data_IF_653719402065
#
_entry.id   IF_653719402065
#
_cell.length_a   1.000
_cell.length_b   1.000
_cell.length_c   1.000
_cell.angle_alpha   90.00
_cell.angle_beta   90.00
_cell.angle_gamma   90.00
#
_symmetry.space_group_name_H-M   'P 1'
#
loop_
_entity.id
_entity.type
_entity.pdbx_description
1 polymer ?
#
# COMPACT_ATOMS: atom_id res chain seq x y z
N UNK A 1 -23.18 -2.55 -8.15
CA UNK A 1 -24.12 -2.79 -6.81
C UNK A 1 -23.62 -4.24 -7.44
N UNK A 2 -22.72 -4.67 -6.29
CA UNK A 2 -22.66 -6.26 -5.96
C UNK A 2 -23.30 -7.13 -4.77
N UNK A 3 -23.10 -8.06 -5.13
CA UNK A 3 -23.94 -8.98 -3.67
C UNK A 3 -25.01 -8.78 -2.79
N UNK A 4 -25.60 -7.66 -2.70
CA UNK A 4 -26.48 -6.83 -1.40
C UNK A 4 -28.36 -7.50 -2.03
N UNK A 5 -27.51 -8.17 -3.14
CA UNK A 5 -29.34 -9.18 -3.42
C UNK A 5 -29.14 -10.57 -3.28
N UNK A 6 -28.20 -11.03 -2.98
CA UNK A 6 -27.64 -12.03 -2.32
C UNK A 6 -28.95 -12.29 -1.16
N UNK A 7 -29.95 -13.51 -1.22
CA UNK A 7 -30.10 -14.03 0.02
C UNK A 7 -29.59 -14.50 0.46
N UNK A 8 -28.54 -15.19 0.36
CA UNK A 8 -27.28 -15.61 1.87
C UNK A 8 -25.57 -15.40 2.05
N UNK A 9 -25.80 -13.44 1.59
CA UNK A 9 -24.87 -12.91 1.82
C UNK A 9 -25.31 -11.53 2.50
N UNK A 10 -25.15 -11.66 4.11
CA UNK A 10 -25.32 -9.89 4.39
C UNK A 10 -23.72 -9.09 4.77
N UNK A 11 -23.94 -7.83 4.46
CA UNK A 11 -22.74 -7.04 3.85
C UNK A 11 -22.93 -5.41 4.95
N UNK A 12 -22.43 -6.08 5.91
CA UNK A 12 -21.73 -4.64 7.06
C UNK A 12 -21.00 -3.92 6.28
N UNK A 13 -21.42 -2.46 6.60
CA UNK A 13 -20.19 -1.73 6.05
C UNK A 13 -20.08 -0.82 6.77
N UNK A 14 -18.69 -1.05 7.46
CA UNK A 14 -18.01 -0.84 8.94
C UNK A 14 -16.72 -1.23 8.40
N UNK A 15 -15.89 -0.74 9.56
CA UNK A 15 -14.12 -1.34 10.01
C UNK A 15 -14.87 -2.48 11.02
N UNK A 16 -14.27 -3.71 10.71
CA UNK A 16 -14.12 -4.74 11.42
C UNK A 16 -12.58 -4.88 11.78
N UNK A 17 -12.63 -5.54 13.36
CA UNK A 17 -11.50 -5.99 14.04
C UNK A 17 -12.00 -6.88 15.06
N UNK A 18 -10.56 -7.89 15.09
CA UNK A 18 -11.03 -8.35 16.02
C UNK A 18 -11.28 -8.51 17.67
N UNK A 19 -11.78 -8.95 18.44
CA UNK A 19 -12.08 -8.36 19.62
C UNK A 19 -11.56 -9.69 20.58
N UNK A 20 -11.24 -11.27 19.99
CA UNK A 20 -10.91 -12.37 20.23
C UNK A 20 -10.95 -13.19 18.94
N UNK A 21 -10.31 -15.10 19.41
CA UNK A 21 -10.27 -15.81 18.37
C UNK A 21 -10.78 -15.62 17.44
N UNK A 22 -12.53 -15.43 17.85
CA UNK A 22 -13.42 -15.84 16.42
C UNK A 22 -14.41 -14.72 16.76
N UNK A 23 -14.15 -13.38 17.12
CA UNK A 23 -14.94 -12.34 17.72
C UNK A 23 -14.46 -11.28 16.81
N UNK A 24 -15.35 -10.66 16.39
CA UNK A 24 -15.22 -9.35 15.34
C UNK A 24 -16.34 -8.11 15.95
N UNK A 25 -15.70 -7.11 16.45
CA UNK A 25 -16.80 -5.81 16.48
C UNK A 25 -16.57 -5.04 15.09
N UNK A 26 -17.88 -4.41 14.77
CA UNK A 26 -17.53 -3.77 13.49
C UNK A 26 -18.30 -2.44 13.59
N UNK A 27 -17.60 -1.50 13.70
CA UNK A 27 -17.83 -0.26 13.96
C UNK A 27 -18.63 -0.05 12.57
N UNK A 28 -20.07 0.51 12.31
CA UNK A 28 -20.48 0.77 11.46
C UNK A 28 -21.53 2.20 11.43
N UNK A 29 -20.74 3.30 10.70
CA UNK A 29 -21.35 5.07 10.78
C UNK A 29 -22.88 4.86 11.23
N UNK A 30 -22.95 5.23 12.10
CA UNK A 30 -24.48 5.63 12.64
C UNK A 30 -25.36 4.94 13.28
N UNK A 31 -24.54 3.57 13.55
CA UNK A 31 -25.28 3.00 14.33
C UNK A 31 -24.33 2.23 15.55
N UNK A 32 -25.19 1.62 17.09
CA UNK A 32 -24.37 0.97 17.81
C UNK A 32 -23.23 0.00 17.28
N UNK A 33 -21.68 -0.73 17.93
CA UNK A 33 -21.32 -1.83 17.75
C UNK A 33 -21.77 -2.65 17.34
N UNK A 34 -21.44 -3.56 16.53
CA UNK A 34 -22.19 -4.77 16.17
C UNK A 34 -21.09 -6.14 16.47
N UNK A 35 -21.40 -6.77 17.46
CA UNK A 35 -20.47 -7.92 17.58
C UNK A 35 -20.69 -9.33 16.45
N UNK A 36 -19.72 -9.84 16.00
CA UNK A 36 -19.98 -10.80 15.13
C UNK A 36 -19.05 -11.94 15.74
N UNK A 37 -19.52 -13.36 15.29
CA UNK A 37 -18.90 -14.51 14.99
C UNK A 37 -19.24 -15.59 14.04
N UNK A 38 -18.35 -16.30 14.01
CA UNK A 38 -18.54 -17.46 13.07
C UNK A 38 -17.51 -18.80 13.28
N UNK A 39 -18.28 -19.87 12.90
CA UNK A 39 -16.88 -21.19 12.77
C UNK A 39 -15.72 -20.73 12.19
N UNK A 40 -16.26 -20.50 10.37
CA UNK A 40 -15.14 -20.16 9.56
C UNK A 40 -14.93 -18.99 9.55
N UNK A 41 -13.39 -18.03 9.60
CA UNK A 41 -13.51 -16.87 9.22
C UNK A 41 -11.72 -16.64 8.19
N UNK A 42 -12.87 -16.22 7.21
CA UNK A 42 -10.94 -15.94 6.18
C UNK A 42 -11.20 -14.33 6.51
N UNK A 43 -9.92 -14.09 6.54
CA UNK A 43 -8.90 -12.56 6.31
C UNK A 43 -8.73 -12.07 5.06
N UNK A 44 -9.31 -11.40 4.29
CA UNK A 44 -9.13 -10.36 3.34
C UNK A 44 -9.39 -9.10 3.13
N UNK A 45 -8.05 -8.97 4.53
CA UNK A 45 -7.85 -7.20 4.48
C UNK A 45 -6.77 -6.58 3.93
N UNK A 46 -6.07 -6.99 3.21
CA UNK A 46 -5.11 -6.32 1.94
C UNK A 46 -3.87 -5.81 2.77
N UNK A 47 -3.97 -4.82 2.35
CA UNK A 47 -2.44 -3.67 2.63
C UNK A 47 -2.89 -2.20 2.39
N UNK A 48 -2.57 -1.65 2.79
CA UNK A 48 -2.89 -0.63 2.66
C UNK A 48 -0.84 0.34 2.55
N UNK A 49 -1.01 1.96 1.98
CA UNK A 49 0.39 2.71 1.55
C UNK A 49 1.34 2.73 2.80
N UNK A 50 2.33 2.20 2.93
CA UNK A 50 3.29 2.48 3.85
C UNK A 50 3.89 3.72 3.72
N UNK A 51 3.70 4.74 4.85
CA UNK A 51 4.59 5.95 4.51
C UNK A 51 5.91 5.49 5.79
N UNK A 52 7.43 6.09 5.72
CA UNK A 52 8.20 5.73 6.69
C UNK A 52 8.55 7.32 7.56
N UNK A 53 8.30 6.88 8.41
CA UNK A 53 8.64 8.26 9.31
C UNK A 53 9.82 9.01 9.00
N UNK A 54 9.72 10.25 8.72
CA UNK A 54 10.72 10.94 7.62
C UNK A 54 10.31 12.79 8.97
N UNK A 55 11.35 12.95 8.89
CA UNK A 55 11.37 14.37 10.00
C UNK A 55 10.55 15.41 8.93
N UNK A 56 9.85 16.34 9.47
CA UNK A 56 9.10 17.28 9.37
C UNK A 56 7.90 16.55 8.16
N UNK A 57 7.56 15.11 7.97
CA UNK A 57 6.64 14.82 6.99
C UNK A 57 5.11 14.87 7.70
N UNK A 58 5.30 15.12 8.73
CA UNK A 58 3.90 15.06 9.67
C UNK A 58 3.35 16.19 9.43
N UNK A 59 4.08 17.16 9.12
CA UNK A 59 3.22 18.38 9.33
C UNK A 59 3.43 19.25 7.47
N UNK A 60 3.94 18.26 6.51
CA UNK A 60 4.24 18.47 5.49
C UNK A 60 3.10 17.86 4.73
N UNK A 61 2.16 18.22 3.91
CA UNK A 61 0.98 17.79 3.21
C UNK A 61 1.75 16.78 2.10
N UNK A 62 1.31 15.89 2.08
CA UNK A 62 1.20 14.63 1.12
C UNK A 62 0.77 13.80 0.40
N UNK A 63 0.08 12.99 -0.40
CA UNK A 63 -0.84 12.30 -0.95
C UNK A 63 0.30 10.95 -1.41
N UNK A 64 -0.69 9.51 -1.50
CA UNK A 64 -0.45 8.31 -1.41
C UNK A 64 -1.21 7.87 -2.92
N UNK A 65 -1.19 6.61 -3.32
CA UNK A 65 -2.10 6.10 -4.25
C UNK A 65 -3.33 6.15 -4.02
N UNK A 66 -3.78 6.62 -3.16
CA UNK A 66 -5.35 6.60 -2.77
C UNK A 66 -5.86 7.66 -3.24
N UNK A 67 -5.01 8.87 -2.72
CA UNK A 67 -5.36 9.93 -3.56
C UNK A 67 -4.88 10.44 -5.13
N UNK A 68 -3.69 10.00 -5.46
CA UNK A 68 -3.71 10.52 -6.53
C UNK A 68 -4.52 10.45 -7.72
N UNK A 69 -5.15 9.28 -7.76
CA UNK A 69 -6.22 9.14 -9.55
C UNK A 69 -7.45 10.10 -8.72
N UNK A 70 -7.48 10.95 -7.52
CA UNK A 70 -8.74 11.71 -7.43
C UNK A 70 -8.43 13.02 -7.10
N UNK A 71 -7.68 13.52 -7.21
CA UNK A 71 -7.20 15.01 -7.42
C UNK A 71 -8.01 15.49 -8.49
N UNK A 72 -8.43 16.60 -7.81
CA UNK A 72 -9.39 17.70 -8.48
C UNK A 72 -8.65 18.79 -9.81
N UNK A 73 -7.61 18.77 -8.93
CA UNK A 73 -6.74 19.63 -10.05
C UNK A 73 -5.24 18.82 -10.38
N UNK A 74 -4.78 19.32 -11.48
CA UNK A 74 -2.89 18.47 -11.62
C UNK A 74 -1.96 19.19 -10.74
N UNK A 75 -1.18 18.65 -10.55
CA UNK A 75 0.02 19.31 -10.31
C UNK A 75 0.85 19.99 -11.35
N UNK A 76 1.26 20.92 -10.72
CA UNK A 76 2.56 21.39 -11.83
C UNK A 76 3.58 20.97 -11.78
N UNK A 77 3.94 20.21 -10.34
CA UNK A 77 5.26 19.83 -10.08
C UNK A 77 5.50 18.91 -9.00
N UNK A 78 5.50 17.58 -9.32
CA UNK A 78 5.35 16.40 -8.29
C UNK A 78 6.50 15.84 -8.31
N UNK A 79 6.70 15.79 -6.75
CA UNK A 79 7.88 14.78 -6.09
C UNK A 79 7.36 13.77 -5.97
N UNK A 80 8.17 12.73 -6.59
CA UNK A 80 7.21 11.18 -5.82
C UNK A 80 8.64 10.39 -5.16
N UNK A 81 8.24 10.09 -3.89
CA UNK A 81 9.42 9.08 -3.13
C UNK A 81 8.73 7.63 -3.04
N UNK A 82 9.51 7.07 -4.07
CA UNK A 82 9.71 5.72 -4.33
C UNK A 82 9.66 5.00 -5.27
N UNK A 83 10.28 3.51 -5.66
CA UNK A 83 10.52 3.10 -6.14
C UNK A 83 10.29 1.75 -7.38
N UNK A 84 8.95 1.36 -6.59
CA UNK A 84 7.59 0.02 -7.29
C UNK A 84 7.27 0.86 -8.34
N UNK A 85 6.30 -0.11 -8.80
CA UNK A 85 5.12 -0.23 -9.82
C UNK A 85 4.26 1.13 -9.69
N UNK A 86 4.08 1.96 -8.26
CA UNK A 86 3.09 2.34 -8.27
C UNK A 86 3.90 4.06 -8.85
N UNK A 87 4.80 4.30 -8.13
CA UNK A 87 5.43 5.52 -8.51
C UNK A 87 5.69 5.28 -10.06
N UNK A 88 6.05 4.59 -10.69
CA UNK A 88 6.24 3.96 -11.91
C UNK A 88 5.18 4.80 -12.86
N UNK A 89 4.02 4.02 -13.06
CA UNK A 89 2.69 4.09 -13.16
C UNK A 89 2.35 5.61 -12.64
N UNK A 90 2.61 6.46 -11.67
CA UNK A 90 1.64 7.30 -11.25
C UNK A 90 2.78 8.43 -11.91
N UNK A 91 4.13 8.23 -11.81
CA UNK A 91 5.19 9.15 -12.70
C UNK A 91 4.36 9.44 -13.95
N UNK A 92 4.66 8.47 -14.97
CA UNK A 92 4.05 7.68 -16.24
C UNK A 92 2.72 8.88 -16.35
N UNK A 93 1.62 8.70 -15.39
CA UNK A 93 0.15 9.12 -16.29
C UNK A 93 0.47 10.69 -15.69
N UNK A 94 1.19 11.08 -14.71
CA UNK A 94 1.31 12.77 -14.60
C UNK A 94 2.46 13.23 -15.52
N UNK A 95 3.27 12.54 -15.79
CA UNK A 95 4.04 13.12 -16.65
C UNK A 95 3.61 13.82 -18.22
N UNK A 96 2.28 12.56 -18.46
CA UNK A 96 1.72 12.57 -19.80
C UNK A 96 1.05 13.61 -20.06
N UNK A 97 0.30 14.18 -18.61
CA UNK A 97 -0.61 15.57 -18.28
C UNK A 97 0.24 16.42 -18.98
N UNK A 98 1.89 16.54 -18.71
CA UNK A 98 2.76 17.32 -18.46
C UNK A 98 3.10 18.19 -17.32
N UNK A 99 3.16 17.24 -16.43
CA UNK A 99 2.93 17.72 -14.66
C UNK A 99 4.74 17.24 -15.26
N UNK A 100 5.37 18.52 -14.15
CA UNK A 100 6.99 18.10 -14.02
C UNK A 100 7.45 17.33 -12.69
N UNK A 101 7.46 16.18 -13.01
CA UNK A 101 7.82 14.72 -12.30
C UNK A 101 9.30 15.09 -11.98
N UNK A 102 9.78 14.67 -10.49
CA UNK A 102 10.90 14.44 -9.90
C UNK A 102 10.49 12.95 -9.21
N UNK A 103 11.26 12.33 -9.16
CA UNK A 103 11.49 11.30 -8.80
C UNK A 103 12.28 10.53 -7.86
N UNK A 104 12.24 10.49 -6.10
CA UNK A 104 13.37 10.28 -5.28
C UNK A 104 13.37 8.68 -4.64
N UNK A 105 14.30 8.12 -5.07
CA UNK A 105 14.64 6.31 -5.24
C UNK A 105 16.03 6.65 -4.06
N UNK A 106 16.13 5.38 -3.34
CA UNK A 106 17.17 4.98 -2.40
C UNK A 106 18.18 4.35 -2.86
N UNK A 107 18.10 3.73 -4.39
CA UNK A 107 18.77 2.69 -5.25
C UNK A 107 19.13 3.48 -6.71
N UNK A 108 19.48 2.78 -7.12
CA UNK A 108 20.42 3.09 -8.84
C UNK A 108 19.13 2.24 -9.85
N UNK A 109 18.46 1.27 -9.13
CA UNK A 109 17.60 1.00 -10.62
C UNK A 109 16.06 0.89 -9.88
N UNK A 110 15.05 1.04 -10.88
CA UNK A 110 13.68 0.86 -10.28
C UNK A 110 13.21 -0.35 -10.53
N UNK A 111 12.09 -1.39 -10.02
CA UNK A 111 11.14 -2.05 -10.18
C UNK A 111 12.34 -3.11 -10.26
N UNK A 112 12.76 -2.95 -9.02
CA UNK A 112 14.30 -4.28 -8.62
C UNK A 112 13.77 -5.84 -8.13
N UNK A 113 12.30 -5.35 -8.55
CA UNK A 113 11.77 -7.41 -8.14
C UNK A 113 11.67 -7.66 -9.68
N UNK A 114 11.88 -7.11 -10.50
CA UNK A 114 11.88 -7.79 -11.67
C UNK A 114 13.27 -8.23 -12.55
N UNK A 115 13.49 -8.95 -13.43
CA UNK A 115 14.77 -9.12 -13.84
C UNK A 115 15.95 -7.76 -14.08
N UNK A 116 17.16 -8.29 -13.84
CA UNK A 116 18.13 -7.37 -13.74
C UNK A 116 17.90 -6.08 -15.13
N UNK A 117 18.30 -6.82 -16.01
CA UNK A 117 18.02 -6.31 -17.39
C UNK A 117 17.09 -5.47 -17.84
N UNK A 118 15.83 -5.87 -17.26
CA UNK A 118 14.24 -5.10 -17.75
C UNK A 118 14.73 -3.95 -16.73
N UNK A 119 14.78 -4.15 -15.17
CA UNK A 119 15.01 -2.70 -14.14
C UNK A 119 16.17 -1.66 -14.92
N UNK A 120 17.18 -2.27 -15.68
CA UNK A 120 18.35 -1.13 -15.71
C UNK A 120 17.89 -0.16 -17.43
N UNK A 121 17.21 -1.25 -18.19
CA UNK A 121 16.49 -0.53 -19.43
C UNK A 121 15.47 0.01 -18.76
N UNK A 122 14.67 -0.20 -17.90
CA UNK A 122 13.05 0.95 -17.71
C UNK A 122 14.01 2.11 -17.08
N UNK A 123 15.00 1.62 -15.96
CA UNK A 123 15.84 2.94 -15.25
C UNK A 123 16.03 4.28 -16.38
N UNK A 124 16.86 3.79 -17.60
CA UNK A 124 17.65 4.50 -18.35
C UNK A 124 16.56 5.23 -18.97
N UNK A 125 14.94 4.09 -19.46
CA UNK A 125 14.16 5.17 -20.23
C UNK A 125 13.60 6.31 -19.67
N UNK A 126 13.53 6.18 -18.05
CA UNK A 126 12.73 6.81 -16.78
C UNK A 126 13.69 8.09 -16.80
N UNK A 127 15.46 7.95 -16.87
CA UNK A 127 15.62 9.14 -16.92
C UNK A 127 16.10 10.21 -17.51
N UNK A 128 15.61 9.94 -18.76
CA UNK A 128 15.14 10.14 -20.29
C UNK A 128 14.17 11.24 -20.03
N UNK A 129 12.86 10.82 -19.23
CA UNK A 129 11.63 11.67 -19.41
C UNK A 129 11.19 12.67 -17.79
N UNK A 130 12.23 11.81 -16.85
CA UNK A 130 11.64 12.45 -15.62
C UNK A 130 13.00 12.66 -14.50
N UNK A 131 13.05 13.88 -13.91
CA UNK A 131 14.39 14.61 -13.44
C UNK A 131 14.25 13.07 -12.04
N UNK A 132 15.65 12.16 -11.96
CA UNK A 132 15.77 11.02 -11.20
C UNK A 132 16.82 11.59 -10.30
N UNK A 133 16.19 11.76 -8.99
CA UNK A 133 17.29 11.52 -8.14
C UNK A 133 17.65 10.09 -7.47
N UNK A 134 18.20 9.21 -7.78
CA UNK A 134 18.84 8.17 -7.59
C UNK A 134 19.74 8.07 -6.34
N UNK A 135 19.80 6.93 -5.71
CA UNK A 135 20.98 6.45 -4.79
C UNK A 135 20.90 7.45 -3.57
N UNK A 136 19.60 7.90 -3.29
CA UNK A 136 19.14 9.26 -2.32
C UNK A 136 18.55 8.53 -1.11
N UNK A 137 19.11 9.35 0.03
CA UNK A 137 17.99 9.12 1.36
C UNK A 137 17.44 10.21 1.65
N UNK A 138 16.35 10.30 1.60
CA UNK A 138 15.46 11.29 1.99
C UNK A 138 15.34 12.14 3.58
N UNK A 139 15.83 12.92 4.04
CA UNK A 139 16.47 13.34 5.17
C UNK A 139 15.24 14.20 6.22
N UNK A 140 14.46 14.79 5.17
CA UNK A 140 13.30 15.80 5.61
C UNK A 140 12.36 16.23 4.52
N UNK A 141 11.36 16.54 4.87
CA UNK A 141 10.59 17.43 4.22
C UNK A 141 9.92 18.68 5.32
N UNK A 142 9.35 19.34 4.36
CA UNK A 142 8.79 20.82 4.56
C UNK A 142 7.17 21.34 3.56
N UNK A 143 7.05 22.28 4.48
CA UNK A 143 6.47 23.09 3.43
C UNK A 143 5.87 24.09 3.70
N UNK A 144 5.97 25.52 3.38
CA UNK A 144 6.21 26.79 3.18
C UNK A 144 5.03 27.56 2.79
N UNK A 145 4.26 28.21 2.37
CA UNK A 145 2.91 28.89 1.63
C UNK A 145 3.05 28.24 0.20
N UNK A 146 2.64 26.48 0.43
CA UNK A 146 2.09 25.64 -0.53
C UNK A 146 3.41 25.11 -1.52
N UNK A 147 4.54 25.64 -1.12
CA UNK A 147 5.25 24.76 -1.46
C UNK A 147 6.10 24.00 -0.81
N UNK A 148 6.30 22.75 -1.00
CA UNK A 148 6.89 21.26 -0.59
C UNK A 148 8.37 21.33 -0.69
N UNK A 149 9.41 21.27 0.45
CA UNK A 149 10.60 21.06 -0.24
C UNK A 149 11.24 19.62 0.44
N UNK A 150 11.30 19.02 -0.46
CA UNK A 150 12.15 17.33 0.09
C UNK A 150 13.86 17.86 -0.13
N UNK A 151 14.41 17.24 1.32
CA UNK A 151 15.92 17.16 1.39
C UNK A 151 16.22 15.98 1.58
N UNK A 152 17.12 15.45 0.94
CA UNK A 152 17.74 14.19 -0.03
C UNK A 152 19.60 14.18 0.07
N UNK A 153 19.55 13.32 0.77
CA UNK A 153 21.30 13.14 0.77
C UNK A 153 21.30 11.69 -0.28
N UNK A 154 22.72 12.60 -1.32
CA UNK A 154 23.07 11.33 -2.30
C UNK A 154 24.41 11.20 -2.12
N UNK A 155 25.04 10.29 -3.06
CA UNK A 155 26.54 10.13 -3.10
C UNK A 155 27.46 11.95 -3.05
N UNK A 156 26.80 12.54 -4.33
CA UNK A 156 27.19 13.53 -4.73
C UNK A 156 26.75 15.11 -3.95
N UNK A 157 26.16 14.72 -2.49
CA UNK A 157 25.90 15.44 -1.41
C UNK A 157 24.53 15.63 -1.66
N UNK A 158 24.01 16.98 -0.84
CA UNK A 158 22.48 17.01 -0.40
C UNK A 158 22.16 17.84 -1.42
N UNK A 159 20.70 17.52 -1.55
CA UNK A 159 19.91 18.03 -2.78
C UNK A 159 18.47 18.54 -1.97
N UNK A 160 18.19 19.55 -2.65
CA UNK A 160 16.45 20.32 -2.06
C UNK A 160 15.80 20.23 -3.30
N UNK A 161 14.68 19.58 -3.01
CA UNK A 161 13.65 19.49 -4.52
C UNK A 161 12.67 19.93 -4.05
N UNK A 162 11.67 20.71 -4.77
CA UNK A 162 10.69 21.57 -4.32
C UNK A 162 9.70 21.14 -5.46
N UNK A 163 8.52 21.88 -4.88
CA UNK A 163 7.10 21.11 -6.09
C UNK A 163 6.05 21.54 -5.39
N UNK A 164 4.95 21.64 -5.86
CA UNK A 164 3.38 21.86 -5.44
C UNK A 164 2.81 20.44 -4.25
N UNK A 165 3.03 19.38 -5.12
CA UNK A 165 2.54 17.99 -4.65
C UNK A 165 3.53 16.87 -4.25
N UNK A 166 3.33 16.59 -3.16
CA UNK A 166 4.67 15.24 -2.90
C UNK A 166 3.61 14.22 -3.10
N UNK A 167 4.13 13.28 -3.61
CA UNK A 167 3.49 11.75 -3.38
C UNK A 167 4.54 10.44 -2.95
N UNK A 168 3.47 9.81 -1.58
CA UNK A 168 4.54 8.81 -0.91
C UNK A 168 3.85 7.59 -1.78
N UNK A 169 5.12 6.78 -2.73
CA UNK A 169 4.77 5.30 -3.07
C UNK A 169 5.91 4.30 -2.70
N UNK A 170 6.12 4.91 -1.46
CA UNK A 170 7.14 3.63 -0.46
C UNK A 170 7.01 2.08 -0.48
N UNK A 171 6.27 1.76 -0.53
CA UNK A 171 5.67 0.15 -0.31
C UNK A 171 4.10 -0.17 0.31
N UNK A 172 3.96 -1.06 0.42
CA UNK A 172 2.43 -1.59 1.35
C UNK A 172 2.93 -2.33 2.45
N UNK A 173 2.37 -1.81 3.13
CA UNK A 173 2.05 -2.40 4.65
C UNK A 173 0.57 -3.37 5.02
N UNK A 174 0.59 -4.66 5.80
CA UNK A 174 -0.52 -5.24 5.63
C UNK A 174 -1.81 -4.29 6.65
N UNK A 175 -3.03 -4.82 6.08
CA UNK A 175 -3.96 -4.23 7.51
C UNK A 175 -4.11 -5.09 8.83
N UNK A 176 -3.32 -5.92 8.96
CA UNK A 176 -3.61 -6.75 10.48
C UNK A 176 -3.37 -6.14 11.48
N UNK A 177 -2.51 -5.18 11.86
CA UNK A 177 -3.06 -3.77 12.97
C UNK A 177 -4.10 -3.31 13.08
N UNK A 178 -4.71 -2.70 12.07
CA UNK A 178 -5.88 -1.79 12.24
C UNK A 178 -6.96 -2.61 12.52
N UNK A 179 -7.10 -4.24 11.78
CA UNK A 179 -7.68 -5.15 12.08
C UNK A 179 -7.70 -6.34 13.16
N UNK A 180 -7.03 -5.72 13.85
CA UNK A 180 -6.29 -6.31 15.17
C UNK A 180 -6.00 -7.80 15.37
N UNK A 181 -5.21 -8.42 14.22
CA UNK A 181 -5.37 -10.05 14.06
C UNK A 181 -4.59 -10.88 15.11
N UNK A 182 -3.60 -9.83 15.89
CA UNK A 182 -2.50 -10.37 16.74
C UNK A 182 -4.05 -11.03 17.89
N UNK A 183 -5.07 -10.29 18.28
CA UNK A 183 -6.35 -11.05 19.20
C UNK A 183 -6.82 -12.42 19.12
N UNK A 184 -6.54 -12.95 17.77
CA UNK A 184 -6.92 -14.18 17.27
C UNK A 184 -6.33 -14.89 17.53
N UNK A 185 -4.60 -14.63 17.97
CA UNK A 185 -3.64 -15.78 18.37
C UNK A 185 -3.37 -16.16 16.48
N UNK A 186 -3.38 -15.11 15.54
CA UNK A 186 -2.91 -15.91 14.42
C UNK A 186 -1.55 -15.20 14.49
N UNK A 187 -0.68 -15.91 13.96
CA UNK A 187 1.18 -15.86 13.64
C UNK A 187 1.09 -14.49 12.38
N UNK A 188 2.07 -13.79 12.92
CA UNK A 188 2.38 -13.01 11.40
C UNK A 188 4.22 -13.08 11.48
N UNK A 189 4.60 -13.01 10.69
CA UNK A 189 5.89 -12.45 9.72
C UNK A 189 6.54 -11.17 10.62
N UNK A 190 7.35 -10.78 10.55
CA UNK A 190 8.62 -10.20 10.91
C UNK A 190 7.98 -8.42 10.27
N UNK A 191 7.20 -8.64 9.09
CA UNK A 191 6.33 -7.49 8.68
C UNK A 191 5.11 -7.05 8.59
N UNK A 192 4.40 -8.14 9.62
CA UNK A 192 3.48 -8.06 9.98
C UNK A 192 2.17 -8.85 9.09
N UNK A 193 2.67 -9.73 8.33
CA UNK A 193 1.80 -10.25 7.40
C UNK A 193 1.44 -11.78 7.63
N UNK A 194 -0.16 -12.31 7.51
CA UNK A 194 -0.10 -13.38 7.82
C UNK A 194 0.13 -14.45 7.80
N UNK A 195 0.71 -15.05 8.41
CA UNK A 195 1.90 -17.13 8.22
C UNK A 195 0.03 -17.66 7.70
N UNK A 196 0.61 -18.54 6.90
CA UNK A 196 -0.29 -19.74 6.52
C UNK A 196 0.56 -20.72 5.37
N UNK A 197 -0.16 -22.03 5.49
CA UNK A 197 0.01 -22.88 5.07
C UNK A 197 0.03 -22.98 3.26
N UNK A 198 0.02 -24.16 2.83
CA UNK A 198 0.06 -24.40 1.43
C UNK A 198 -1.39 -24.54 0.95
N UNK A 199 -2.04 -24.81 1.75
CA UNK A 199 -3.93 -24.52 2.04
C UNK A 199 -4.61 -22.74 2.14
N UNK A 200 -3.67 -22.05 2.17
CA UNK A 200 -4.12 -20.57 3.01
C UNK A 200 -4.38 -20.67 4.57
N UNK A 201 -4.98 -21.88 5.26
CA UNK A 201 -5.08 -21.56 6.86
C UNK A 201 -3.75 -21.15 7.34
N UNK A 202 -4.42 -20.51 8.35
CA UNK A 202 -3.22 -19.92 9.47
C UNK A 202 -3.12 -21.24 10.80
N UNK A 203 -2.39 -20.88 11.32
CA UNK A 203 -2.00 -21.58 12.77
C UNK A 203 -3.53 -21.53 13.59
N UNK A 204 -4.50 -20.93 13.54
CA UNK A 204 -5.66 -20.60 14.34
C UNK A 204 -6.70 -21.45 13.34
N UNK A 205 -7.07 -22.78 13.81
CA UNK A 205 -7.95 -23.52 13.45
C UNK A 205 -9.48 -22.98 12.64
N UNK A 206 -9.51 -22.88 11.70
CA UNK A 206 -10.82 -22.62 10.68
C UNK A 206 -10.57 -20.83 10.48
N UNK A 207 -9.39 -19.99 11.18
CA UNK A 207 -9.04 -18.97 10.48
C UNK A 207 -8.14 -19.10 9.34
N UNK A 208 -8.47 -18.53 8.13
CA UNK A 208 -8.28 -18.95 6.90
C UNK A 208 -7.54 -16.83 6.35
N UNK A 209 -6.18 -16.80 5.54
CA UNK A 209 -6.37 -15.47 5.06
C UNK A 209 -5.88 -15.68 3.61
N UNK A 210 -5.95 -14.20 3.10
CA UNK A 210 -5.47 -14.70 1.39
C UNK A 210 -5.69 -13.19 1.15
N UNK A 211 -4.67 -12.87 -0.81
CA UNK A 211 -4.34 -11.95 -0.62
C UNK A 211 -3.30 -10.77 -0.58
N UNK A 212 -3.42 -9.94 -0.38
CA UNK A 212 -2.00 -9.05 -0.04
C UNK A 212 -1.81 -9.26 1.44
N UNK A 213 -2.68 -9.73 2.16
CA UNK A 213 -2.32 -9.65 3.59
C UNK A 213 -1.20 -11.08 4.04
N UNK A 214 -1.48 -12.03 3.19
CA UNK A 214 -0.42 -13.10 3.24
C UNK A 214 0.98 -13.07 2.25
N UNK A 215 1.22 -11.71 2.11
CA UNK A 215 2.53 -11.58 1.23
C UNK A 215 3.04 -12.62 0.30
N UNK A 216 2.76 -13.42 -0.60
CA UNK A 216 2.74 -14.46 -1.60
C UNK A 216 2.96 -13.32 -3.14
N UNK A 217 1.97 -12.81 -3.60
CA UNK A 217 2.02 -11.80 -4.34
C UNK A 217 1.20 -10.97 -4.50
N UNK A 218 1.50 -9.21 -4.50
CA UNK A 218 0.33 -8.18 -4.10
C UNK A 218 -0.05 -7.62 -5.76
N UNK A 219 -0.90 -8.70 -5.70
CA UNK A 219 -1.62 -8.26 -7.03
C UNK A 219 -3.38 -9.05 -7.37
N UNK A 220 -3.90 -8.63 -7.56
CA UNK A 220 -5.29 -8.68 -7.72
C UNK A 220 -5.38 -10.29 -8.39
N UNK A 221 -4.92 -10.39 -8.96
CA UNK A 221 -5.30 -11.62 -9.97
C UNK A 221 -4.73 -12.87 -9.22
N UNK A 222 -3.86 -12.70 -8.48
CA UNK A 222 -3.35 -13.96 -7.18
C UNK A 222 -4.44 -13.80 -6.11
N UNK A 223 -4.46 -12.79 -5.65
CA UNK A 223 -5.73 -12.99 -4.77
C UNK A 223 -7.03 -13.37 -5.24
N UNK A 224 -7.39 -13.14 -6.33
CA UNK A 224 -8.64 -13.80 -7.32
C UNK A 224 -8.57 -15.35 -7.35
N UNK A 225 -7.18 -15.48 -7.41
CA UNK A 225 -6.85 -17.37 -7.76
C UNK A 225 -7.10 -17.99 -6.18
N UNK A 226 -6.29 -17.36 -5.17
CA UNK A 226 -6.45 -17.23 -3.73
C UNK A 226 -7.67 -17.98 -3.39
N UNK A 227 -8.76 -17.02 -3.78
CA UNK A 227 -10.33 -16.56 -3.53
C UNK A 227 -10.56 -18.25 -3.56
N UNK A 228 -10.48 -18.30 -5.21
CA UNK A 228 -11.17 -19.99 -5.70
C UNK A 228 -10.85 -21.03 -5.35
N UNK A 229 -8.91 -21.20 -4.95
CA UNK A 229 -8.99 -21.98 -3.64
C UNK A 229 -8.84 -21.85 -2.52
N UNK A 230 -9.27 -21.21 -1.57
CA UNK A 230 -9.67 -21.29 -0.23
C UNK A 230 -11.04 -21.68 -0.25
N UNK A 231 -12.17 -21.12 -1.56
CA UNK A 231 -13.63 -21.63 -1.07
C UNK A 231 -13.78 -23.23 -1.69
N UNK A 232 -12.56 -24.05 -2.59
CA UNK A 232 -12.59 -25.12 -2.37
C UNK A 232 -12.02 -26.10 -0.99
N UNK A 233 -10.93 -25.40 -0.55
CA UNK A 233 -10.32 -26.12 0.45
C UNK A 233 -11.18 -25.57 1.73
N UNK A 234 -12.59 -24.93 2.38
CA UNK A 234 -13.08 -24.67 3.21
C UNK A 234 -14.88 -25.08 3.16
N UNK A 235 -15.17 -25.60 1.95
CA UNK A 235 -16.29 -26.26 1.47
C UNK A 235 -16.15 -28.14 1.44
#
# INVERSE_FOLDING_TARGET
RGNRQSENIEVFKGHGRFTGPKTLAVDIPGSDEEELTAETIIIAAGTRPWVPETPGLDQTPYITSDEALRLLEQPKKLTIIGEVYIAAELAHFFGALGTEVTIIHRRDLMLREEDNDVSRRFTEVYQRRFNMVLNARVESASSLSGEITVEATTSDGKRSITSDTLLMATGRVPNTDISEVAKTGVETNERGYIDTDEFLETNVPGIWALGDIVERHLLKHSAKLEAAYSSNNIL
#
